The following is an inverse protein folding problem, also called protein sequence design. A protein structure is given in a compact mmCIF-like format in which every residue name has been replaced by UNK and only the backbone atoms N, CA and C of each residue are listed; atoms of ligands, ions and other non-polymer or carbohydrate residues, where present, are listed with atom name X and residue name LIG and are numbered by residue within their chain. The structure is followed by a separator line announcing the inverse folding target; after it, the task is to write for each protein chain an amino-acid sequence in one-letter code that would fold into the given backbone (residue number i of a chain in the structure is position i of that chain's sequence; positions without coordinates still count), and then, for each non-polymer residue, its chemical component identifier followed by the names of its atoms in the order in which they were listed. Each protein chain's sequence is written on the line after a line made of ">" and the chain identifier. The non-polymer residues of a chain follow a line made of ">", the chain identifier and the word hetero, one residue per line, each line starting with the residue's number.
data_IF_839936816023
#
_entry.id   IF_839936816023
#
_cell.length_a   1.000
_cell.length_b   1.000
_cell.length_c   1.000
_cell.angle_alpha   90.00
_cell.angle_beta   90.00
_cell.angle_gamma   90.00
#
_symmetry.space_group_name_H-M   'P 1'
#
loop_
_entity.id
_entity.type
_entity.pdbx_description
1 polymer ?
#
# COMPACT_ATOMS: atom_id res chain seq x y z
N UNK A 1 -15.79 -0.48 -1.99
CA UNK A 1 -15.20 -1.65 -1.23
C UNK A 1 -15.13 -1.80 0.02
N UNK A 2 -14.84 -2.51 1.14
CA UNK A 2 -14.10 -2.49 2.41
C UNK A 2 -12.56 -2.09 2.40
N UNK A 3 -12.80 -1.48 3.72
CA UNK A 3 -11.30 -1.18 3.92
C UNK A 3 -11.27 -0.83 5.67
N UNK A 4 -9.76 -1.13 6.01
CA UNK A 4 -9.49 -0.79 7.58
C UNK A 4 -8.59 0.34 7.47
N UNK A 5 -9.52 1.80 7.75
CA UNK A 5 -8.78 3.24 7.30
C UNK A 5 -8.17 3.79 8.56
N UNK A 6 -6.92 4.43 8.38
CA UNK A 6 -6.57 5.28 9.79
C UNK A 6 -7.11 6.46 9.84
N UNK A 7 -7.99 6.90 10.75
CA UNK A 7 -7.89 8.34 10.17
C UNK A 7 -7.19 9.71 11.22
N UNK A 8 -6.40 8.93 12.04
CA UNK A 8 -5.69 10.15 13.11
C UNK A 8 -4.65 8.91 13.87
N UNK A 9 -3.73 9.07 14.01
CA UNK A 9 -2.40 8.81 15.00
C UNK A 9 -2.78 8.76 16.61
N UNK A 10 -1.67 7.97 16.90
CA UNK A 10 -2.23 7.67 18.66
C UNK A 10 -0.64 7.27 18.75
N UNK A 11 0.18 8.44 19.36
CA UNK A 11 1.39 8.54 19.42
C UNK A 11 1.72 7.19 20.91
N UNK A 12 1.12 7.00 21.41
CA UNK A 12 0.89 6.33 22.62
C UNK A 12 0.24 4.95 22.75
N UNK A 13 -0.25 4.45 21.71
CA UNK A 13 -1.10 3.36 21.45
C UNK A 13 -2.10 2.87 22.24
N UNK A 14 -2.56 4.10 23.02
CA UNK A 14 -3.97 3.72 24.27
C UNK A 14 -5.18 3.51 23.44
N UNK A 15 -5.83 4.21 22.28
CA UNK A 15 -6.89 3.70 21.97
C UNK A 15 -7.49 2.34 21.85
N UNK A 16 -8.51 2.24 22.02
CA UNK A 16 -9.39 0.57 21.62
C UNK A 16 -9.67 0.87 20.65
N UNK A 17 -9.08 1.34 19.30
CA UNK A 17 -10.04 1.36 17.83
C UNK A 17 -8.85 1.71 17.25
N UNK A 18 -7.55 1.82 16.77
CA UNK A 18 -6.69 2.60 15.66
C UNK A 18 -7.50 2.78 13.97
N UNK A 19 -8.18 1.54 13.90
CA UNK A 19 -8.85 1.86 12.68
C UNK A 19 -9.72 1.76 12.48
N UNK A 20 -11.15 2.61 11.46
CA UNK A 20 -12.04 1.95 11.07
C UNK A 20 -12.31 1.57 9.64
N UNK A 21 -13.36 0.41 10.15
CA UNK A 21 -13.72 -0.81 8.76
C UNK A 21 -14.94 0.17 8.66
N UNK A 22 -14.75 0.40 7.10
CA UNK A 22 -15.45 0.83 6.48
C UNK A 22 -15.62 1.00 4.73
N UNK A 23 -16.83 1.46 4.06
CA UNK A 23 -17.22 1.50 2.84
C UNK A 23 -15.90 2.74 2.14
N UNK A 24 -15.07 2.36 1.07
CA UNK A 24 -14.23 3.45 1.08
C UNK A 24 -14.32 3.51 -0.93
N UNK A 25 -13.90 4.03 -1.98
CA UNK A 25 -14.17 3.96 -3.22
C UNK A 25 -13.08 2.66 -4.03
N UNK A 26 -13.55 2.13 -4.67
CA UNK A 26 -12.86 0.93 -5.16
C UNK A 26 -11.48 1.97 -6.29
N UNK A 27 -10.57 0.85 -5.95
CA UNK A 27 -9.21 1.51 -6.87
C UNK A 27 -9.15 0.57 -8.12
N UNK A 28 -8.73 1.55 -8.70
CA UNK A 28 -8.90 1.88 -10.45
C UNK A 28 -7.46 1.22 -11.12
N UNK A 29 -7.79 0.92 -12.06
CA UNK A 29 -6.67 1.36 -13.21
C UNK A 29 -6.26 2.24 -13.56
N UNK A 30 -5.25 3.23 -13.34
CA UNK A 30 -5.18 4.96 -14.08
C UNK A 30 -3.77 4.70 -14.62
N UNK A 31 -2.80 3.79 -15.06
CA UNK A 31 -2.03 4.03 -15.81
C UNK A 31 -1.85 2.34 -16.77
N UNK A 32 -0.85 2.35 -17.57
CA UNK A 32 -0.99 1.12 -18.71
C UNK A 32 -0.08 -0.31 -17.73
N UNK A 33 0.55 0.38 -16.57
CA UNK A 33 1.61 -0.73 -15.62
C UNK A 33 0.70 -0.94 -14.78
N UNK A 34 -0.25 -0.60 -14.56
CA UNK A 34 -1.36 -0.78 -13.30
C UNK A 34 -1.31 -2.30 -13.19
N UNK A 35 -1.39 -3.06 -11.96
CA UNK A 35 -1.98 -4.24 -12.05
C UNK A 35 -3.43 -4.13 -10.39
N UNK A 36 -4.16 -4.24 -10.07
CA UNK A 36 -5.18 -4.39 -9.40
C UNK A 36 -5.30 -5.74 -9.14
N UNK A 37 -5.55 -5.69 -7.57
CA UNK A 37 -5.29 -7.52 -7.24
C UNK A 37 -5.97 -7.62 -5.78
N UNK A 38 -7.49 -8.43 -6.48
CA UNK A 38 -7.85 -8.64 -5.00
C UNK A 38 -6.88 -9.00 -4.02
N UNK A 39 -7.30 -8.55 -2.67
CA UNK A 39 -6.31 -9.29 -1.80
C UNK A 39 -6.68 -10.51 -1.18
N UNK A 40 -6.28 -11.19 -1.13
CA UNK A 40 -6.75 -12.54 -0.23
C UNK A 40 -6.04 -12.85 1.32
N UNK A 41 -5.20 -11.81 1.78
CA UNK A 41 -4.45 -11.99 2.72
C UNK A 41 -3.34 -10.41 2.78
N UNK A 42 -3.09 -9.85 3.94
CA UNK A 42 -2.56 -8.95 4.49
C UNK A 42 -2.29 -9.13 5.76
N UNK A 43 -0.50 -9.47 5.87
CA UNK A 43 -0.05 -9.64 7.22
C UNK A 43 0.28 -8.42 8.00
N UNK A 44 0.23 -8.42 9.00
CA UNK A 44 0.23 -7.45 10.14
C UNK A 44 1.30 -7.48 11.09
N UNK A 45 2.25 -6.56 10.84
CA UNK A 45 3.45 -5.87 11.86
C UNK A 45 4.14 -5.38 12.50
N UNK A 46 5.16 -5.00 13.14
CA UNK A 46 5.61 -3.93 14.06
C UNK A 46 5.65 -2.70 13.15
N UNK A 47 5.67 -2.70 12.10
CA UNK A 47 5.64 -1.05 11.67
C UNK A 47 4.15 -0.48 11.13
N UNK A 48 3.25 -1.59 11.43
CA UNK A 48 1.93 -0.94 11.43
C UNK A 48 1.60 -0.05 12.61
N UNK A 49 2.18 -0.47 13.93
CA UNK A 49 1.70 0.09 14.73
C UNK A 49 2.79 1.09 14.91
N UNK A 50 3.88 1.61 14.48
CA UNK A 50 4.92 2.36 14.27
C UNK A 50 3.96 3.49 12.90
N UNK A 51 3.60 3.18 11.82
CA UNK A 51 2.40 4.18 11.28
C UNK A 51 1.49 4.50 11.80
N UNK A 52 0.77 3.64 13.04
CA UNK A 52 -0.44 4.31 14.34
C UNK A 52 0.53 5.27 15.14
N UNK A 53 1.31 5.11 15.44
CA UNK A 53 2.08 5.91 16.25
C UNK A 53 2.66 7.37 15.99
N UNK A 54 2.92 7.38 14.25
CA UNK A 54 3.27 8.37 13.35
C UNK A 54 4.40 8.82 13.85
N UNK A 55 5.01 7.52 13.85
CA UNK A 55 6.75 7.89 13.81
C UNK A 55 7.40 8.41 12.81
N UNK A 56 6.92 7.84 11.51
CA UNK A 56 7.31 8.93 10.27
C UNK A 56 6.42 10.24 9.61
N UNK A 57 5.87 10.59 10.44
CA UNK A 57 5.09 11.64 10.16
C UNK A 57 5.08 13.00 9.87
N UNK A 58 6.90 13.25 10.09
CA UNK A 58 7.35 14.61 10.31
C UNK A 58 7.84 14.41 8.02
N UNK A 59 7.83 13.24 8.18
CA UNK A 59 8.62 13.17 6.09
C UNK A 59 7.38 12.69 5.65
N UNK A 60 6.30 12.31 6.01
CA UNK A 60 5.31 11.23 5.11
C UNK A 60 3.93 12.35 5.27
N UNK A 61 3.68 12.91 6.14
CA UNK A 61 2.60 13.52 7.07
C UNK A 61 2.61 14.92 7.57
N UNK A 62 3.68 15.50 7.33
CA UNK A 62 3.75 16.93 8.19
C UNK A 62 2.77 17.43 8.76
N UNK A 63 1.56 17.95 8.00
CA UNK A 63 0.55 19.08 8.41
C UNK A 63 -1.00 17.65 9.04
N UNK A 64 -0.39 16.38 8.69
CA UNK A 64 -1.44 15.59 9.26
C UNK A 64 -2.78 15.69 8.43
N UNK A 65 -2.48 15.91 7.18
CA UNK A 65 -3.46 15.72 5.93
C UNK A 65 -3.26 15.44 5.01
N UNK A 66 -1.76 15.30 4.25
CA UNK A 66 -1.49 14.77 3.29
C UNK A 66 -2.09 13.62 3.10
N UNK A 67 -1.50 12.86 3.93
CA UNK A 67 -1.59 11.38 4.18
C UNK A 67 -3.16 10.81 5.27
N UNK A 68 -3.44 11.44 5.51
CA UNK A 68 -4.79 10.70 6.75
C UNK A 68 -5.94 11.79 5.99
N UNK A 69 -7.63 10.27 5.76
CA UNK A 69 -7.52 9.26 6.45
C UNK A 69 -6.83 8.42 5.08
N UNK A 70 -6.08 7.02 5.25
CA UNK A 70 -5.33 6.24 4.45
C UNK A 70 -5.92 4.55 5.14
N UNK A 71 -4.99 3.85 3.81
CA UNK A 71 -5.85 2.19 3.96
C UNK A 71 -4.08 2.02 4.60
N UNK A 72 -3.53 1.29 5.86
CA UNK A 72 -2.85 0.36 6.37
C UNK A 72 -2.43 -0.75 5.29
N UNK A 73 -1.46 -1.61 5.18
CA UNK A 73 -1.09 -2.87 5.26
C UNK A 73 -0.24 -3.23 4.09
N UNK A 74 0.83 -3.45 4.27
CA UNK A 74 1.92 -3.12 3.30
C UNK A 74 2.66 -5.01 3.22
N UNK A 75 2.19 -5.81 3.79
CA UNK A 75 2.70 -7.37 3.63
C UNK A 75 1.41 -7.97 2.58
N UNK A 76 1.50 -7.58 1.27
CA UNK A 76 0.07 -8.23 0.73
C UNK A 76 0.40 -9.20 -0.23
N UNK A 77 -0.63 -10.02 -0.08
CA UNK A 77 -0.76 -11.19 -1.15
C UNK A 77 -2.55 -11.16 -1.66
N UNK A 78 -2.69 -11.74 -2.97
CA UNK A 78 -3.82 -12.14 -3.32
C UNK A 78 -3.63 -12.82 -4.94
N UNK A 79 -4.63 -12.37 -5.85
CA UNK A 79 -4.88 -12.82 -7.01
C UNK A 79 -5.08 -11.28 -7.89
N UNK A 80 -4.44 -11.43 -8.90
CA UNK A 80 -4.82 -10.33 -9.99
C UNK A 80 -6.23 -10.64 -10.64
N UNK A 81 -6.82 -9.11 -10.54
CA UNK A 81 -8.54 -9.33 -10.54
C UNK A 81 -8.15 -8.41 -12.39
N UNK A 82 -6.94 -7.21 -12.62
CA UNK A 82 -7.30 -6.71 -13.88
C UNK A 82 -6.07 -5.99 -13.90
N UNK A 83 -5.57 -5.91 -15.36
CA UNK A 83 -4.24 -5.56 -16.16
C UNK A 83 -4.12 -4.56 -16.83
N UNK A 84 -3.44 -3.35 -16.52
CA UNK A 84 -3.46 -2.40 -17.34
C UNK A 84 -2.32 -3.25 -18.77
N UNK A 85 -2.79 -1.88 -20.13
CA UNK A 85 -2.54 -1.88 -21.40
C UNK A 85 -1.09 -2.75 -21.83
N UNK A 86 -0.19 -2.40 -20.86
CA UNK A 86 1.12 -2.82 -21.08
C UNK A 86 1.94 -3.61 -19.88
N UNK A 87 0.92 -4.39 -19.03
CA UNK A 87 1.54 -5.40 -18.35
C UNK A 87 1.67 -6.87 -19.42
N UNK A 88 3.26 -6.88 -18.97
CA UNK A 88 3.07 -8.34 -20.16
C UNK A 88 3.61 -9.32 -18.70
N UNK A 89 3.03 -10.89 -19.14
CA UNK A 89 3.99 -12.01 -18.03
C UNK A 89 2.71 -12.25 -17.00
N UNK A 90 1.50 -11.25 -16.64
CA UNK A 90 0.85 -11.09 -15.67
C UNK A 90 -0.68 -11.13 -16.29
N UNK A 91 -1.99 -12.40 -15.94
CA UNK A 91 -2.92 -12.22 -16.35
C UNK A 91 -3.90 -12.39 -15.15
N UNK A 92 -5.57 -12.17 -15.04
CA UNK A 92 -6.23 -12.09 -14.08
C UNK A 92 -6.43 -13.85 -13.85
N UNK A 93 -6.25 -13.76 -11.93
CA UNK A 93 -6.20 -15.26 -11.62
C UNK A 93 -4.77 -15.80 -11.44
N UNK A 94 -4.21 -14.84 -11.26
CA UNK A 94 -2.65 -15.28 -11.45
C UNK A 94 -2.48 -15.01 -9.94
N UNK A 95 -1.46 -16.08 -8.79
CA UNK A 95 -1.10 -15.53 -7.71
C UNK A 95 -0.14 -14.85 -7.59
N UNK A 96 -0.23 -13.55 -6.42
CA UNK A 96 0.61 -12.84 -6.62
C UNK A 96 0.65 -12.29 -4.95
N UNK A 97 2.35 -11.98 -4.69
CA UNK A 97 3.04 -10.99 -3.57
C UNK A 97 3.02 -10.18 -4.36
N UNK A 98 2.82 -8.94 -3.58
CA UNK A 98 3.23 -7.96 -3.68
C UNK A 98 4.62 -7.12 -2.92
N UNK A 99 5.63 -6.40 -3.88
CA UNK A 99 7.01 -6.43 -3.04
C UNK A 99 6.26 -4.87 -2.62
N UNK A 100 6.25 -4.60 -0.91
CA UNK A 100 6.34 -3.35 -0.11
C UNK A 100 6.22 -1.95 -0.59
N UNK A 101 7.07 -1.97 -1.61
CA UNK A 101 7.48 -0.88 -2.27
C UNK A 101 6.68 -0.70 -3.57
N UNK A 102 6.69 0.83 -3.72
CA UNK A 102 6.28 1.38 -5.78
C UNK A 102 7.49 2.19 -6.08
N UNK A 103 8.68 1.78 -7.07
CA UNK A 103 9.39 2.34 -7.96
C UNK A 103 8.95 2.20 -9.48
N UNK A 104 9.71 3.09 -9.69
CA UNK A 104 9.58 2.95 -11.28
C UNK A 104 10.46 1.86 -12.13
N UNK A 105 11.18 0.85 -10.94
CA UNK A 105 12.48 0.48 -11.33
C UNK A 105 14.03 0.97 -12.32
N UNK A 106 13.80 2.25 -12.59
CA UNK A 106 14.87 3.11 -13.08
C UNK A 106 15.41 3.59 -12.03
N UNK A 107 15.52 3.78 -11.28
CA UNK A 107 16.28 4.38 -9.88
C UNK A 107 17.19 3.34 -10.14
N UNK A 108 18.60 4.15 -9.56
CA UNK A 108 19.81 3.56 -9.38
C UNK A 108 20.39 2.94 -8.32
N UNK A 109 19.13 3.47 -7.16
CA UNK A 109 19.13 2.38 -6.12
C UNK A 109 18.31 1.24 -6.32
N UNK A 110 17.08 1.04 -6.62
CA UNK A 110 16.60 0.04 -7.31
C UNK A 110 17.43 -0.88 -8.23
N UNK A 111 18.30 -0.56 -9.56
CA UNK A 111 19.11 -1.64 -9.97
C UNK A 111 20.22 -1.83 -9.16
N UNK A 112 20.55 -1.22 -8.29
CA UNK A 112 21.35 -1.65 -6.90
C UNK A 112 21.31 -2.71 -5.72
N UNK A 113 19.94 -2.74 -6.04
CA UNK A 113 18.93 -3.88 -4.65
C UNK A 113 19.51 -2.91 -3.68
N UNK A 114 19.11 -1.62 -3.96
CA UNK A 114 19.30 -0.43 -2.71
C UNK A 114 17.72 0.18 -2.35
N UNK A 115 16.68 -0.63 -2.66
CA UNK A 115 15.19 -0.48 -2.50
C UNK A 115 14.64 0.63 -1.38
N UNK A 116 15.33 0.01 -0.04
CA UNK A 116 14.56 1.30 1.04
C UNK A 116 15.50 2.88 1.23
N UNK A 117 16.73 2.85 0.30
CA UNK A 117 16.93 4.22 0.06
C UNK A 117 16.69 5.28 -1.14
N UNK A 118 15.85 4.63 -2.07
CA UNK A 118 15.30 5.44 -3.45
C UNK A 118 14.33 6.15 -3.04
N UNK A 119 13.37 6.79 -3.93
CA UNK A 119 12.27 8.04 -3.98
C UNK A 119 11.00 6.98 -3.99
N UNK A 120 11.19 5.43 -3.81
CA UNK A 120 9.52 5.11 -4.43
C UNK A 120 8.61 5.47 -2.75
N UNK A 121 7.46 5.09 -3.32
CA UNK A 121 6.05 4.63 -2.03
C UNK A 121 6.24 3.26 -1.59
N UNK A 122 5.51 3.42 -0.60
CA UNK A 122 5.48 2.52 -0.06
C UNK A 122 3.91 1.74 0.74
N UNK A 123 2.83 1.06 -0.01
CA UNK A 123 1.44 1.13 -0.14
C UNK A 123 1.88 0.21 1.18
N UNK A 124 0.26 1.15 1.72
CA UNK A 124 0.16 1.03 3.73
C UNK A 124 1.20 1.59 4.74
N UNK A 125 2.23 2.52 3.89
CA UNK A 125 3.17 3.46 4.58
C UNK A 125 2.96 4.60 4.26
N UNK A 126 2.93 4.91 3.00
CA UNK A 126 3.03 6.36 2.29
C UNK A 126 2.15 6.47 1.67
N UNK A 127 0.96 5.46 1.18
CA UNK A 127 -0.21 5.65 0.74
C UNK A 127 -1.21 4.65 0.74
N UNK A 128 -2.37 4.45 -0.04
CA UNK A 128 -3.29 3.36 0.37
C UNK A 128 -2.88 2.37 0.35
N UNK A 129 -2.73 1.48 1.09
CA UNK A 129 -2.21 -0.05 0.96
C UNK A 129 -3.52 -1.42 1.00
N UNK A 130 -3.21 -2.56 1.70
CA UNK A 130 -3.96 -4.07 1.41
C UNK A 130 -4.67 -4.05 2.78
N UNK A 131 -5.20 -3.57 3.72
CA UNK A 131 -5.96 -3.38 4.69
C UNK A 131 -7.24 -3.44 3.97
N UNK A 132 -7.70 -4.31 2.39
CA UNK A 132 -9.02 -3.71 1.86
C UNK A 132 -8.68 -4.44 1.06
N UNK A 133 -10.27 -4.80 0.20
CA UNK A 133 -10.82 -5.96 -0.36
C UNK A 133 -9.52 -6.23 -1.89
N UNK A 134 -9.05 -4.74 -2.02
CA UNK A 134 -8.69 -4.79 -3.21
C UNK A 134 -7.26 -3.62 -3.35
N UNK A 135 -6.06 -3.49 -4.22
CA UNK A 135 -5.23 -2.93 -4.17
C UNK A 135 -4.52 -2.64 -5.56
N UNK A 136 -4.32 -1.11 -5.77
CA UNK A 136 -3.68 -1.12 -7.12
C UNK A 136 -2.57 -1.29 -6.96
N UNK A 137 -2.05 -1.74 -7.95
CA UNK A 137 0.19 -1.79 -7.58
C UNK A 137 0.58 -1.80 -9.41
N UNK A 138 1.54 -1.52 -9.20
CA UNK A 138 2.57 -1.49 -10.32
C UNK A 138 2.93 -3.06 -10.73
N UNK A 139 3.25 -3.55 -12.12
CA UNK A 139 3.95 -4.80 -12.69
C UNK A 139 5.32 -4.63 -12.19
N UNK A 140 5.92 -3.99 -12.15
CA UNK A 140 7.28 -3.85 -11.76
C UNK A 140 7.22 -4.13 -9.95
N UNK A 141 6.20 -4.62 -9.45
CA UNK A 141 6.31 -4.78 -7.94
C UNK A 141 6.32 -5.93 -7.22
#
# INVERSE_FOLDING_TARGET
>A
MKASVLHKYDESLTASNWVTYEDVPDPKITKPTDVLVKIGGAGVCRTDLHVIEGQWRSRMDPDGKTLLPYIMGHENAGWVEEVGSEVVGLKKGDPVILHPRLSSGFEIEHRRGEDMHGTGTFPGVSENGGYAEALVTSVRN
#
